data_IF_736255985073
#
_entry.id   IF_736255985073
#
_cell.length_a   1.000
_cell.length_b   1.000
_cell.length_c   1.000
_cell.angle_alpha   90.00
_cell.angle_beta   90.00
_cell.angle_gamma   90.00
#
_symmetry.space_group_name_H-M   'P 1'
#
loop_
_entity.id
_entity.type
_entity.pdbx_description
1 polymer ?
#
# COMPACT_ATOMS: atom_id res chain seq x y z
N UNK A 1 -19.13 4.96 2.40
CA UNK A 1 -18.54 3.82 1.46
C UNK A 1 -16.99 4.73 0.47
N UNK A 2 -16.84 5.82 0.34
CA UNK A 2 -16.50 6.84 -0.43
C UNK A 2 -14.99 7.55 0.47
N UNK A 3 -15.20 7.30 1.83
CA UNK A 3 -14.73 8.26 2.26
C UNK A 3 -13.14 6.76 2.69
N UNK A 4 -13.39 5.84 2.82
CA UNK A 4 -12.72 5.14 3.27
C UNK A 4 -11.69 4.34 1.73
N UNK A 5 -12.54 4.41 0.82
CA UNK A 5 -11.56 4.53 -0.57
C UNK A 5 -10.47 5.90 -1.03
N UNK A 6 -10.54 6.77 -0.46
CA UNK A 6 -9.97 8.13 -0.74
C UNK A 6 -8.80 7.72 0.24
N UNK A 7 -9.26 7.33 1.63
CA UNK A 7 -7.75 7.32 2.25
C UNK A 7 -7.15 6.02 1.75
N UNK A 8 -7.38 4.90 1.44
CA UNK A 8 -6.53 3.50 0.58
C UNK A 8 -6.14 4.15 -0.48
N UNK A 9 -6.39 5.20 -1.41
CA UNK A 9 -6.38 5.96 -3.11
C UNK A 9 -4.47 6.74 -2.26
N UNK A 10 -4.95 7.85 -1.49
CA UNK A 10 -3.72 8.47 -1.12
C UNK A 10 -2.55 7.22 -0.18
N UNK A 11 -3.00 6.57 0.26
CA UNK A 11 -1.69 5.61 0.57
C UNK A 11 -1.10 4.42 -1.04
N UNK A 12 -2.08 4.22 -1.67
CA UNK A 12 -1.17 3.59 -2.99
C UNK A 12 -0.60 4.83 -3.69
N UNK A 13 -1.02 6.33 -3.99
CA UNK A 13 -0.74 7.46 -4.27
C UNK A 13 0.84 7.58 -3.62
N UNK A 14 0.68 7.90 -2.42
CA UNK A 14 2.11 7.75 -1.43
C UNK A 14 2.98 6.95 -1.76
N UNK A 15 2.90 5.65 -2.05
CA UNK A 15 4.24 4.34 -2.20
C UNK A 15 4.71 4.71 -3.57
N UNK A 16 4.10 5.05 -4.25
CA UNK A 16 4.56 5.44 -6.13
C UNK A 16 4.95 6.78 -6.61
N UNK A 17 5.05 7.34 -5.23
CA UNK A 17 5.92 8.72 -4.80
C UNK A 17 7.31 8.63 -5.31
N UNK A 18 8.33 9.79 -6.12
CA UNK A 18 9.63 9.72 -6.64
C UNK A 18 10.28 9.71 -5.34
N UNK A 19 10.10 10.94 -4.59
CA UNK A 19 10.24 11.20 -3.36
C UNK A 19 10.23 9.86 -2.47
N UNK A 20 11.76 9.58 -1.93
CA UNK A 20 12.05 8.21 -0.90
C UNK A 20 11.32 8.27 0.65
N UNK A 21 11.33 9.62 0.99
CA UNK A 21 10.60 9.72 2.15
C UNK A 21 9.44 9.69 1.84
N UNK A 22 8.35 10.50 1.21
CA UNK A 22 6.83 10.31 0.92
C UNK A 22 6.36 9.03 0.92
N UNK A 23 7.62 7.80 0.15
CA UNK A 23 7.47 6.68 -0.28
C UNK A 23 7.50 5.28 1.15
N UNK A 24 8.31 5.91 1.75
CA UNK A 24 8.86 5.33 2.84
C UNK A 24 7.29 5.66 4.38
N UNK A 25 7.07 6.61 4.19
CA UNK A 25 5.64 7.21 5.16
C UNK A 25 4.25 6.60 4.16
N UNK A 26 4.31 6.34 3.17
CA UNK A 26 2.86 5.51 2.64
C UNK A 26 3.29 4.11 3.06
N UNK A 27 4.77 3.69 3.25
CA UNK A 27 4.49 2.37 3.68
C UNK A 27 4.33 1.72 4.91
N UNK A 28 4.89 3.22 5.77
CA UNK A 28 4.28 2.72 7.34
C UNK A 28 2.70 3.27 7.31
N UNK A 29 2.04 3.98 6.93
CA UNK A 29 0.83 4.05 7.19
C UNK A 29 -0.05 2.84 6.64
N UNK A 30 0.61 2.10 5.43
CA UNK A 30 -0.05 1.12 4.98
C UNK A 30 -0.26 -0.50 5.96
N UNK A 31 1.52 -0.31 6.52
CA UNK A 31 1.52 -1.57 7.42
C UNK A 31 0.55 -1.19 8.88
N UNK A 32 0.65 0.26 9.05
CA UNK A 32 -0.27 0.58 10.44
C UNK A 32 -1.86 -0.02 10.17
N UNK A 33 -2.57 0.44 8.88
CA UNK A 33 -3.47 0.28 8.31
C UNK A 33 -3.73 -1.37 8.45
N UNK A 34 -2.64 -2.27 8.13
CA UNK A 34 -3.18 -3.84 7.68
C UNK A 34 -3.12 -4.42 9.08
N UNK A 35 -2.04 -3.97 9.83
CA UNK A 35 -2.38 -4.48 11.39
C UNK A 35 -3.68 -3.86 12.38
N UNK A 36 -4.58 -3.26 11.96
CA UNK A 36 -5.61 -2.13 12.14
C UNK A 36 -6.67 -3.31 11.60
N UNK A 37 -6.77 -4.14 10.65
CA UNK A 37 -7.29 -4.86 9.97
C UNK A 37 -6.98 -6.55 10.39
N UNK A 38 -5.93 -6.67 11.28
CA UNK A 38 -5.85 -7.61 11.48
C UNK A 38 -6.61 -7.96 13.29
N UNK A 39 -6.55 -6.48 14.06
CA UNK A 39 -7.68 -6.65 14.90
C UNK A 39 -9.11 -6.17 15.05
N UNK A 40 -9.43 -5.70 13.72
CA UNK A 40 -11.16 -5.26 13.95
C UNK A 40 -12.03 -6.30 13.77
N UNK A 41 -13.29 -5.99 13.60
CA UNK A 41 -14.30 -6.91 13.30
C UNK A 41 -14.00 -7.96 12.30
N UNK A 42 -14.18 -9.22 12.32
CA UNK A 42 -14.01 -10.18 11.51
C UNK A 42 -14.81 -9.89 10.19
N UNK A 43 -15.70 -9.30 9.77
CA UNK A 43 -16.51 -9.07 8.92
C UNK A 43 -16.21 -8.68 7.95
N UNK A 44 -15.87 -6.93 8.91
CA UNK A 44 -15.32 -5.18 8.14
C UNK A 44 -13.68 -6.14 7.25
N UNK A 45 -12.79 -6.77 7.91
CA UNK A 45 -11.71 -7.44 7.61
C UNK A 45 -12.26 -7.81 6.69
N UNK A 46 -12.66 -9.52 6.28
CA UNK A 46 -12.93 -9.81 5.18
C UNK A 46 -13.19 -8.87 4.47
N UNK A 47 -14.49 -8.12 4.11
CA UNK A 47 -14.77 -6.83 2.98
C UNK A 47 -13.23 -6.23 2.51
N UNK A 48 -12.69 -5.63 3.54
CA UNK A 48 -11.50 -4.91 2.89
C UNK A 48 -10.65 -5.94 2.22
N UNK A 49 -10.54 -7.43 2.77
CA UNK A 49 -9.59 -8.26 1.94
C UNK A 49 -10.06 -8.40 0.61
N UNK A 50 -11.51 -8.49 0.29
CA UNK A 50 -12.05 -9.16 -0.67
C UNK A 50 -11.99 -7.87 -2.10
N UNK A 51 -11.80 -6.65 -1.45
CA UNK A 51 -11.76 -5.51 -2.32
C UNK A 51 -10.24 -4.92 -2.52
N UNK A 52 -9.55 -4.95 -1.72
CA UNK A 52 -8.88 -4.65 -1.70
C UNK A 52 -6.93 -5.01 -1.86
N UNK A 53 -7.06 -6.30 -1.09
CA UNK A 53 -5.80 -7.56 -0.85
C UNK A 53 -4.91 -7.49 -2.14
N UNK A 54 -5.63 -7.58 -3.18
CA UNK A 54 -4.90 -7.93 -4.78
C UNK A 54 -3.88 -6.67 -4.93
N UNK A 55 -5.07 -5.71 -4.92
CA UNK A 55 -4.55 -4.36 -5.69
C UNK A 55 -3.21 -4.07 -4.73
N UNK A 56 -3.39 -4.05 -3.05
CA UNK A 56 -2.36 -4.15 -2.98
C UNK A 56 -1.38 -4.16 -2.81
N UNK A 57 -1.29 -5.67 -3.09
CA UNK A 57 -0.17 -6.20 -3.67
C UNK A 57 0.57 -6.29 -4.66
N UNK A 58 -0.57 -6.00 -5.90
CA UNK A 58 0.21 -5.39 -7.27
C UNK A 58 1.09 -4.18 -6.99
N UNK A 59 0.46 -3.17 -6.04
CA UNK A 59 1.12 -1.79 -5.86
C UNK A 59 2.66 -1.93 -4.99
N UNK A 60 2.51 -2.84 -4.62
CA UNK A 60 3.71 -3.29 -3.58
C UNK A 60 4.78 -4.01 -4.50
N UNK A 61 4.38 -4.95 -5.48
CA UNK A 61 5.15 -5.55 -6.14
C UNK A 61 5.90 -4.30 -7.06
N UNK A 62 4.54 -4.03 -7.44
CA UNK A 62 5.42 -2.38 -8.55
C UNK A 62 6.54 -1.68 -8.17
N UNK A 63 6.40 -1.30 -6.66
CA UNK A 63 7.55 -0.38 -6.43
C UNK A 63 8.93 -1.10 -6.37
N UNK A 64 8.66 -2.61 -5.79
CA UNK A 64 9.58 -3.43 -5.40
C UNK A 64 10.51 -3.27 -6.92
N UNK A 65 9.87 -4.05 -7.81
CA UNK A 65 9.88 -4.03 -9.44
C UNK A 65 10.58 -2.73 -9.78
N UNK A 66 10.43 -2.08 -9.19
CA UNK A 66 10.97 -0.54 -10.20
C UNK A 66 12.05 -0.12 -9.45
N UNK A 67 12.65 -0.65 -8.00
CA UNK A 67 13.31 -0.35 -7.24
C UNK A 67 14.93 -1.25 -7.58
N UNK A 68 14.47 -2.21 -8.42
CA UNK A 68 15.52 -3.70 -9.02
C UNK A 68 15.76 -2.86 -9.83
N UNK A 69 15.19 -2.23 -10.73
CA UNK A 69 15.80 -1.89 -11.66
C UNK A 69 16.58 -0.74 -12.06
N UNK A 70 16.42 0.30 -10.95
CA UNK A 70 16.88 1.38 -10.42
C UNK A 70 18.63 1.07 -10.01
N UNK A 71 18.13 -0.12 -9.09
CA UNK A 71 19.58 -0.57 -8.40
C UNK A 71 20.24 -1.24 -9.87
N UNK A 72 20.28 -1.95 -10.75
CA UNK A 72 20.42 -2.19 -11.65
C UNK A 72 21.73 -1.66 -12.83
N UNK A 73 21.08 -0.14 -12.66
CA UNK A 73 21.56 0.69 -13.83
C UNK A 73 23.06 1.46 -13.06
N UNK A 74 23.38 1.37 -11.59
CA UNK A 74 24.54 1.32 -11.27
C UNK A 74 25.77 0.56 -10.94
N UNK A 75 25.63 -0.29 -12.23
CA UNK A 75 26.61 -0.90 -12.48
C UNK A 75 27.40 -1.15 -13.41
#
# INVERSE_FOLDING_TARGET
ATQFKLVYDSIMWALKHTMRTISELGLEILQIMLRKFQTCDPQAAQTFYQIYYLETMQHIFAVVAECSHTSGSYR
#
